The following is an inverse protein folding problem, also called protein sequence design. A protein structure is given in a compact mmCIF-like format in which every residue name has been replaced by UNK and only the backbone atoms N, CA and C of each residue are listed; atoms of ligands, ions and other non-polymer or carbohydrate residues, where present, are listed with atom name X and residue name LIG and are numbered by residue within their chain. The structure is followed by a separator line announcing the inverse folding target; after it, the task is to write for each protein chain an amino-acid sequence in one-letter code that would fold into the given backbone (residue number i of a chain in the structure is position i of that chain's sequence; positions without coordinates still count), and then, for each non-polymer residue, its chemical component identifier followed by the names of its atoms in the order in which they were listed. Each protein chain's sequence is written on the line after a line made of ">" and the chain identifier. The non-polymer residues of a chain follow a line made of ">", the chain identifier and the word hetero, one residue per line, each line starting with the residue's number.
data_IF_821022070536
#
_entry.id   IF_821022070536
#
_cell.length_a   1.000
_cell.length_b   1.000
_cell.length_c   1.000
_cell.angle_alpha   90.00
_cell.angle_beta   90.00
_cell.angle_gamma   90.00
#
_symmetry.space_group_name_H-M   'P 1'
#
loop_
_entity.id
_entity.type
_entity.pdbx_description
1 polymer ?
#
# COMPACT_ATOMS: atom_id res chain seq x y z
N UNK A 1 -23.57 2.42 12.06
CA UNK A 1 -23.53 3.82 12.33
C UNK A 1 -24.30 4.02 10.76
N UNK A 2 -25.03 4.78 9.90
CA UNK A 2 -25.85 4.92 8.74
C UNK A 2 -24.72 6.17 8.35
N UNK A 3 -24.47 5.42 7.12
CA UNK A 3 -23.89 6.77 6.48
C UNK A 3 -24.65 7.74 5.53
N UNK A 4 -24.05 9.09 5.87
CA UNK A 4 -25.37 10.09 5.32
C UNK A 4 -24.53 10.43 3.95
N UNK A 5 -24.97 11.02 2.82
CA UNK A 5 -24.38 11.79 2.02
C UNK A 5 -24.36 13.18 2.16
N UNK A 6 -23.33 13.64 2.15
CA UNK A 6 -23.21 15.26 1.99
C UNK A 6 -23.57 16.38 1.09
N UNK A 7 -23.84 15.26 0.31
CA UNK A 7 -24.77 16.08 -1.32
C UNK A 7 -26.47 15.79 -1.47
N UNK A 8 -26.37 14.48 -1.03
CA UNK A 8 -27.54 14.33 -1.17
C UNK A 8 -28.80 14.22 0.08
N UNK A 9 -27.99 14.23 1.35
CA UNK A 9 -28.01 14.02 2.30
C UNK A 9 -29.19 12.69 2.41
N UNK A 10 -28.80 11.79 1.34
CA UNK A 10 -29.40 10.69 1.15
C UNK A 10 -28.77 9.55 1.86
N UNK A 11 -29.19 8.05 2.93
CA UNK A 11 -28.69 7.20 3.28
C UNK A 11 -27.70 6.31 2.13
N UNK A 12 -26.68 6.15 2.57
CA UNK A 12 -25.50 6.03 1.52
C UNK A 12 -25.71 4.01 1.61
N UNK A 13 -25.42 3.41 0.40
CA UNK A 13 -25.01 1.63 0.61
C UNK A 13 -23.76 1.67 0.92
N UNK A 14 -23.79 0.52 1.48
CA UNK A 14 -22.63 0.14 2.22
C UNK A 14 -22.27 -1.20 2.07
N UNK A 15 -21.56 -1.56 1.14
CA UNK A 15 -20.24 -3.32 0.39
C UNK A 15 -19.20 -3.58 0.86
N UNK A 16 -18.98 -4.31 1.49
CA UNK A 16 -17.36 -5.25 1.43
C UNK A 16 -17.02 -5.41 -0.06
N UNK A 17 -16.27 -5.12 0.08
CA UNK A 17 -15.25 -5.59 -1.68
C UNK A 17 -13.92 -5.72 -1.61
N UNK A 18 -13.22 -5.89 -0.05
CA UNK A 18 -12.06 -6.79 -0.50
C UNK A 18 -11.71 -7.16 1.31
N UNK A 19 -10.58 -7.42 2.08
CA UNK A 19 -10.66 -8.19 3.19
C UNK A 19 -11.02 -6.97 4.33
N UNK A 20 -10.06 -5.70 4.08
CA UNK A 20 -10.12 -4.74 4.94
C UNK A 20 -11.19 -3.48 4.23
N UNK A 21 -12.01 -3.43 3.26
CA UNK A 21 -12.27 -2.25 2.77
C UNK A 21 -13.78 -2.73 1.87
N UNK A 22 -14.50 -1.77 2.36
CA UNK A 22 -15.59 -0.97 2.01
C UNK A 22 -15.90 0.18 1.13
N UNK A 23 -17.07 -0.25 0.22
CA UNK A 23 -17.21 0.49 -0.70
C UNK A 23 -18.75 0.95 -0.25
N UNK A 24 -18.69 2.44 0.08
CA UNK A 24 -19.78 3.31 -0.02
C UNK A 24 -20.27 4.21 -0.73
N UNK A 25 -21.81 4.29 -1.33
CA UNK A 25 -21.82 4.49 -2.51
C UNK A 25 -23.51 5.17 -2.47
N UNK A 26 -23.92 6.71 -2.78
CA UNK A 26 -25.03 7.30 -2.68
C UNK A 26 -25.78 6.80 -4.26
N UNK A 27 -27.08 6.12 -3.62
CA UNK A 27 -27.51 6.26 -5.41
C UNK A 27 -28.23 7.29 -5.82
N UNK A 28 -28.41 8.33 -4.95
CA UNK A 28 -29.26 9.86 -5.62
C UNK A 28 -27.90 10.47 -6.04
N UNK A 29 -27.12 10.93 -5.94
CA UNK A 29 -26.00 11.54 -6.63
C UNK A 29 -24.73 10.76 -7.46
N UNK A 30 -24.74 9.79 -7.13
CA UNK A 30 -23.85 8.82 -7.48
C UNK A 30 -22.23 9.11 -6.76
N UNK A 31 -21.99 10.39 -6.01
CA UNK A 31 -20.94 10.11 -4.89
C UNK A 31 -20.35 8.64 -4.18
N UNK A 32 -19.33 8.17 -4.45
CA UNK A 32 -18.74 7.20 -3.97
C UNK A 32 -17.44 7.20 -3.18
N UNK A 33 -17.07 6.66 -2.46
CA UNK A 33 -16.02 6.55 -1.29
C UNK A 33 -16.25 5.07 -0.30
N UNK A 34 -14.02 4.92 -0.12
CA UNK A 34 -14.18 3.92 0.41
C UNK A 34 -13.57 4.05 2.00
N UNK A 35 -13.77 3.18 2.95
CA UNK A 35 -13.50 3.17 4.56
C UNK A 35 -12.82 1.85 4.12
N UNK A 36 -12.41 2.18 5.47
CA UNK A 36 -11.70 0.68 6.12
C UNK A 36 -12.93 -0.26 7.38
N UNK A 37 -12.11 -1.12 8.47
CA UNK A 37 -13.17 -2.22 8.99
C UNK A 37 -13.35 -1.35 10.47
N UNK A 38 -12.97 0.26 10.10
CA UNK A 38 -12.39 1.09 11.53
C UNK A 38 -13.52 2.50 11.11
N UNK A 39 -14.09 2.44 9.73
CA UNK A 39 -15.08 3.75 9.67
C UNK A 39 -13.79 4.28 9.34
N UNK A 40 -12.47 4.20 8.36
CA UNK A 40 -11.70 5.24 8.19
C UNK A 40 -11.61 5.67 6.86
N UNK A 41 -11.31 6.54 6.21
CA UNK A 41 -11.39 7.19 4.60
C UNK A 41 -10.11 6.52 4.31
N UNK A 42 -10.13 5.99 3.09
CA UNK A 42 -9.24 5.32 2.51
C UNK A 42 -9.02 6.15 1.51
N UNK A 43 -7.82 7.06 0.98
CA UNK A 43 -7.71 7.67 0.13
C UNK A 43 -6.96 7.10 -1.19
N UNK A 44 -7.57 7.09 -2.02
CA UNK A 44 -7.18 6.41 -3.28
C UNK A 44 -8.08 4.45 -3.70
N UNK A 45 -7.70 4.04 -4.96
CA UNK A 45 -8.02 2.70 -5.15
C UNK A 45 -6.74 1.59 -5.29
N UNK A 46 -5.90 2.33 -3.89
CA UNK A 46 -4.66 1.53 -3.52
C UNK A 46 -5.01 0.32 -3.30
N UNK A 47 -5.81 -1.14 -4.06
CA UNK A 47 -6.08 -2.45 -3.92
C UNK A 47 -5.03 -2.78 -2.60
N UNK A 48 -5.56 -2.92 -1.55
CA UNK A 48 -5.32 -3.61 -0.24
C UNK A 48 -5.53 -5.14 -0.42
N UNK A 49 -5.82 -5.77 -1.45
CA UNK A 49 -5.76 -6.94 -2.64
C UNK A 49 -4.35 -7.01 -3.09
N UNK A 50 -3.29 -5.93 -2.66
CA UNK A 50 -1.67 -7.09 -2.83
C UNK A 50 -1.45 -7.34 -1.91
N UNK A 51 -1.39 -8.74 -1.63
CA UNK A 51 -0.63 -9.71 -0.45
C UNK A 51 0.87 -9.43 -1.09
N UNK A 52 1.08 -8.78 -2.21
CA UNK A 52 2.65 -8.65 -2.52
C UNK A 52 3.32 -7.01 -2.66
N UNK A 53 4.31 -6.67 -1.97
CA UNK A 53 4.80 -5.48 -2.52
C UNK A 53 4.07 -4.22 -1.69
N UNK A 54 4.79 -3.91 -1.00
CA UNK A 54 4.67 -2.56 -0.12
C UNK A 54 6.23 -2.81 0.70
N UNK A 55 7.33 -3.54 -0.22
CA UNK A 55 8.60 -3.31 0.36
C UNK A 55 9.15 -2.24 -0.10
N UNK A 56 8.45 -0.90 -0.54
CA UNK A 56 9.34 0.53 -1.23
C UNK A 56 10.16 1.17 -0.36
N UNK A 57 10.23 0.67 1.14
CA UNK A 57 11.30 0.79 1.63
C UNK A 57 12.44 -0.54 2.08
N UNK A 58 12.35 -1.35 1.46
CA UNK A 58 13.75 -2.76 1.46
C UNK A 58 13.74 -2.88 -0.15
N UNK A 59 15.64 -2.19 -0.03
CA UNK A 59 16.41 -2.23 -1.68
C UNK A 59 16.42 -4.24 -1.64
N UNK A 60 16.35 -4.48 -2.97
CA UNK A 60 16.77 -5.88 -3.22
C UNK A 60 18.13 -6.22 -3.40
N UNK A 61 18.47 -7.49 -3.06
CA UNK A 61 19.54 -7.55 -2.83
C UNK A 61 20.53 -7.33 -3.97
N UNK A 62 20.06 -7.15 -5.40
CA UNK A 62 20.70 -6.69 -6.61
C UNK A 62 20.93 -4.92 -6.51
N UNK A 63 19.93 -4.53 -6.62
CA UNK A 63 20.15 -2.92 -5.99
C UNK A 63 21.25 -2.55 -4.96
N UNK A 64 21.06 -3.19 -3.79
CA UNK A 64 22.20 -3.27 -2.32
C UNK A 64 23.48 -3.60 -2.90
N UNK A 65 23.44 -4.62 -3.77
CA UNK A 65 25.21 -5.15 -4.20
C UNK A 65 25.76 -3.66 -5.42
N UNK A 66 24.70 -3.60 -5.95
CA UNK A 66 25.50 -2.32 -7.08
C UNK A 66 25.63 -0.88 -5.78
N UNK A 67 24.81 -0.98 -5.23
CA UNK A 67 25.36 0.18 -4.28
C UNK A 67 26.55 0.02 -3.81
N UNK A 68 26.57 -1.25 -3.00
CA UNK A 68 27.63 -1.54 -2.31
C UNK A 68 28.97 -1.57 -2.85
N UNK A 69 29.00 -2.06 -4.27
CA UNK A 69 30.07 -2.15 -5.64
C UNK A 69 30.62 -0.38 -5.81
N UNK A 70 29.69 0.22 -5.58
CA UNK A 70 30.06 1.71 -6.29
C UNK A 70 30.24 2.44 -5.26
N UNK A 71 30.50 2.72 -3.92
CA UNK A 71 30.49 2.93 -2.76
C UNK A 71 31.96 1.50 -2.71
N UNK A 72 32.30 1.57 -2.95
CA UNK A 72 33.98 0.72 -2.50
C UNK A 72 33.69 -0.70 -1.90
N UNK A 73 32.56 -0.93 -1.72
CA UNK A 73 32.20 -2.70 -0.45
C UNK A 73 32.44 -2.06 0.36
N UNK A 74 31.94 -0.69 1.02
CA UNK A 74 31.70 -0.27 2.16
C UNK A 74 30.82 -1.05 2.97
N UNK A 75 31.02 -1.59 4.13
CA UNK A 75 29.76 -2.27 5.36
C UNK A 75 28.65 -1.29 5.55
N UNK A 76 28.90 0.00 5.83
CA UNK A 76 27.52 0.64 5.86
C UNK A 76 26.27 0.57 4.71
N UNK A 77 26.95 0.17 3.56
CA UNK A 77 26.23 0.33 2.00
C UNK A 77 25.59 -1.21 1.99
N UNK A 78 25.76 -2.10 3.09
CA UNK A 78 25.07 -3.78 2.65
C UNK A 78 23.74 -3.67 2.67
N UNK A 79 23.44 -2.79 3.49
CA UNK A 79 21.42 -2.50 3.62
C UNK A 79 21.16 -3.81 4.45
N UNK A 80 21.89 -4.40 5.68
CA UNK A 80 21.31 -5.77 5.61
C UNK A 80 21.57 -7.33 5.26
N UNK A 81 22.03 -7.04 4.09
CA UNK A 81 22.71 -7.93 3.22
C UNK A 81 24.16 -8.37 3.69
N UNK A 82 24.54 -9.66 3.78
CA UNK A 82 25.84 -10.69 4.20
C UNK A 82 27.03 -9.78 2.36
N UNK A 83 28.15 -9.62 2.68
CA UNK A 83 29.14 -9.65 2.25
C UNK A 83 28.89 -11.15 0.84
N UNK A 84 28.92 -12.06 1.22
CA UNK A 84 28.84 -13.68 0.31
C UNK A 84 27.69 -13.05 -0.40
N UNK A 85 26.37 -12.48 0.09
CA UNK A 85 25.15 -12.26 -0.86
C UNK A 85 24.96 -11.09 -1.66
N UNK A 86 26.04 -10.40 -1.62
CA UNK A 86 26.03 -8.80 -2.37
C UNK A 86 26.81 -9.33 -3.25
N UNK A 87 28.15 -9.80 -2.99
CA UNK A 87 29.18 -10.76 -3.69
C UNK A 87 28.93 -11.72 -5.11
N UNK A 88 27.82 -12.42 -4.64
CA UNK A 88 26.66 -12.88 -5.31
C UNK A 88 25.85 -12.54 -6.47
N UNK A 89 25.44 -11.41 -5.97
CA UNK A 89 24.23 -10.57 -6.96
C UNK A 89 25.11 -9.89 -7.77
N UNK A 90 26.31 -9.57 -7.46
CA UNK A 90 27.12 -8.70 -8.70
C UNK A 90 27.70 -9.41 -10.02
#
# INVERSE_FOLDING_TARGET
>A
MEWVCDKCYSIMNYSKVGRNRYKVHCSNCGNTFYVDKNDEYIEGDEDFDNEEFNDEESLSVYDAALIWASNGKDEDYMFGYSEDELEDAL
#
